data_IF_272668907345
#
_entry.id   IF_272668907345
#
_cell.length_a   1.000
_cell.length_b   1.000
_cell.length_c   1.000
_cell.angle_alpha   90.00
_cell.angle_beta   90.00
_cell.angle_gamma   90.00
#
_symmetry.space_group_name_H-M   'P 1'
#
loop_
_entity.id
_entity.type
_entity.pdbx_description
1 polymer ?
#
# COMPACT_ATOMS: atom_id res chain seq x y z
N UNK A 1 -3.17 19.87 -1.14
CA UNK A 1 -2.91 18.28 -1.04
C UNK A 1 -4.12 17.33 -1.63
N UNK A 2 -3.73 16.51 -2.41
CA UNK A 2 -4.60 15.87 -2.50
C UNK A 2 -5.69 14.79 -1.87
N UNK A 3 -6.48 14.58 -2.20
CA UNK A 3 -7.70 14.34 -1.44
C UNK A 3 -7.56 12.76 -1.28
N UNK A 4 -7.38 11.62 -0.70
CA UNK A 4 -6.91 10.29 -0.53
C UNK A 4 -8.05 9.55 -0.16
N UNK A 5 -8.28 8.35 -0.64
CA UNK A 5 -9.56 7.79 -0.52
C UNK A 5 -9.03 6.81 1.25
N UNK A 6 -10.32 6.77 2.28
CA UNK A 6 -9.77 6.14 2.95
C UNK A 6 -10.17 4.47 3.01
N UNK A 7 -8.90 3.41 3.13
CA UNK A 7 -9.59 1.97 2.54
C UNK A 7 -10.79 1.21 3.46
N UNK A 8 -10.31 1.84 4.88
CA UNK A 8 -12.19 1.33 5.29
C UNK A 8 -10.46 -0.14 6.70
N UNK A 9 -9.28 0.33 6.40
CA UNK A 9 -8.08 -0.70 6.95
C UNK A 9 -7.49 0.27 7.63
N UNK A 10 -7.22 -0.47 8.62
CA UNK A 10 -5.90 0.05 9.34
C UNK A 10 -4.27 -1.37 9.79
N UNK A 11 -3.53 -0.78 9.33
CA UNK A 11 -1.90 -1.27 9.14
C UNK A 11 -1.95 -2.52 10.62
N UNK A 12 -1.02 -3.20 11.29
CA UNK A 12 -0.63 -3.67 12.28
C UNK A 12 -0.45 -3.01 13.50
N UNK A 13 0.05 -1.65 13.51
CA UNK A 13 0.58 -0.66 14.04
C UNK A 13 -0.95 0.29 14.88
N UNK A 14 -2.02 -0.23 14.13
CA UNK A 14 -3.09 0.92 13.92
C UNK A 14 -3.28 1.89 13.03
N UNK A 15 -2.45 2.08 12.43
CA UNK A 15 -2.36 2.99 11.49
C UNK A 15 -3.68 3.25 10.11
N UNK A 16 -4.22 4.23 9.81
CA UNK A 16 -4.84 4.23 8.73
C UNK A 16 -4.97 3.88 7.36
N UNK A 17 -4.88 3.10 6.93
CA UNK A 17 -4.29 2.78 5.55
C UNK A 17 -5.04 3.57 4.22
N UNK A 18 -4.82 4.54 3.33
CA UNK A 18 -5.33 5.42 2.36
C UNK A 18 -4.85 5.11 0.98
N UNK A 19 -5.83 5.35 -0.05
CA UNK A 19 -4.92 5.30 -1.24
C UNK A 19 -3.66 6.03 -1.36
N UNK A 20 -2.89 5.44 -2.29
CA UNK A 20 -1.54 6.19 -2.51
C UNK A 20 -0.36 5.85 -0.89
N UNK A 21 -0.79 5.28 -0.03
CA UNK A 21 -0.17 4.75 0.63
C UNK A 21 1.15 4.11 0.12
N UNK A 22 2.24 3.75 0.66
CA UNK A 22 2.95 2.81 0.60
C UNK A 22 3.50 2.08 2.01
N UNK A 23 3.25 0.74 1.17
CA UNK A 23 2.49 -0.43 2.23
C UNK A 23 4.39 -1.34 2.54
N UNK A 24 4.62 -1.97 3.30
CA UNK A 24 5.35 -3.61 3.68
C UNK A 24 4.75 -4.46 4.16
N UNK A 25 4.78 -5.54 3.33
CA UNK A 25 4.59 -6.43 3.19
C UNK A 25 5.33 -7.82 4.33
N UNK A 26 5.08 -8.46 4.95
CA UNK A 26 5.97 -9.92 5.11
C UNK A 26 7.66 -9.06 5.17
N UNK A 27 8.83 -10.04 4.26
CA UNK A 27 9.68 -9.73 4.38
C UNK A 27 10.68 -9.00 3.46
N UNK A 28 9.76 -8.13 3.01
CA UNK A 28 10.32 -6.63 2.04
C UNK A 28 9.54 -6.64 0.69
N UNK A 29 8.17 -7.14 0.53
CA UNK A 29 7.75 -6.75 -0.49
C UNK A 29 6.77 -5.30 0.09
N UNK A 30 7.64 -4.17 -0.81
CA UNK A 30 7.09 -2.69 -0.18
C UNK A 30 6.10 -2.54 -1.80
N UNK A 31 5.31 -2.25 -1.73
CA UNK A 31 3.90 -2.22 -2.42
C UNK A 31 2.82 -0.41 -2.17
N UNK A 32 2.66 0.10 -3.34
CA UNK A 32 1.54 1.32 -3.55
C UNK A 32 0.19 0.61 -3.24
N UNK A 33 -0.34 1.15 -2.19
CA UNK A 33 -2.06 1.04 -2.30
C UNK A 33 -3.09 1.90 -3.50
N UNK A 34 -3.54 1.05 -4.18
CA UNK A 34 -4.59 1.42 -5.29
C UNK A 34 -5.62 1.37 -4.95
N UNK A 35 -6.59 2.50 -5.62
CA UNK A 35 -8.18 1.34 -5.64
C UNK A 35 -8.36 1.14 -7.38
N UNK A 36 -8.47 -0.14 -7.70
CA UNK A 36 -8.48 -0.67 -9.21
C UNK A 36 -9.67 -1.86 -9.21
N UNK A 37 -10.89 -1.36 -10.12
CA UNK A 37 -11.27 -2.30 -10.70
C UNK A 37 -12.33 -2.63 -9.45
N UNK A 38 -12.93 -1.45 -8.30
CA UNK A 38 -13.80 -1.39 -7.46
C UNK A 38 -12.99 -2.03 -6.18
N UNK A 39 -12.20 -1.94 -5.82
CA UNK A 39 -11.27 -2.33 -4.66
C UNK A 39 -10.30 -2.00 -4.79
N UNK A 40 -9.77 -2.31 -3.58
CA UNK A 40 -8.44 -1.30 -2.64
C UNK A 40 -7.83 -2.87 -2.99
N UNK A 41 -6.29 -2.29 -3.76
CA UNK A 41 -4.66 -3.41 -4.13
C UNK A 41 -3.77 -2.98 -3.59
N UNK A 42 -2.90 -3.97 -3.06
CA UNK A 42 -1.25 -3.23 -3.46
C UNK A 42 -0.78 -3.53 -4.80
N UNK A 43 -0.52 -2.69 -5.36
CA UNK A 43 0.70 -2.87 -6.45
C UNK A 43 1.87 -3.36 -6.57
N UNK A 44 2.41 -4.02 -6.75
CA UNK A 44 3.75 -4.61 -6.50
C UNK A 44 4.64 -4.15 -7.58
N UNK A 45 4.15 -4.81 -8.62
CA UNK A 45 4.91 -5.24 -10.30
C UNK A 45 3.83 -4.99 -11.56
N UNK A 46 3.91 -4.81 -12.87
CA UNK A 46 3.42 -4.93 -14.00
C UNK A 46 2.56 -6.28 -13.75
N UNK A 47 0.99 -6.23 -13.75
CA UNK A 47 0.75 -7.56 -13.84
C UNK A 47 0.10 -8.41 -12.41
N UNK A 48 1.14 -7.94 -10.92
CA UNK A 48 0.33 -8.06 -9.75
C UNK A 48 -0.24 -7.45 -8.98
N UNK A 49 -1.12 -7.54 -8.78
CA UNK A 49 -1.80 -6.51 -7.72
C UNK A 49 -2.37 -7.61 -6.62
N UNK A 50 -1.93 -7.38 -5.46
CA UNK A 50 -3.18 -8.31 -4.40
C UNK A 50 -4.28 -7.35 -3.58
N UNK A 51 -5.74 -7.69 -4.07
CA UNK A 51 -6.74 -7.49 -2.76
C UNK A 51 -6.11 -7.23 -1.83
N UNK A 52 -6.80 -5.88 -0.72
CA UNK A 52 -6.33 -5.71 0.63
C UNK A 52 -7.92 -6.22 1.35
N UNK A 53 -7.85 -6.98 2.28
CA UNK A 53 -8.46 -7.51 3.27
C UNK A 53 -7.99 -7.59 4.38
N UNK A 54 -9.11 -7.73 5.66
CA UNK A 54 -8.60 -7.30 6.78
C UNK A 54 -7.52 -9.01 7.05
N UNK A 55 -8.10 -9.79 6.52
CA UNK A 55 -7.40 -10.95 6.88
C UNK A 55 -6.09 -11.30 6.12
N UNK A 56 -5.61 -10.31 4.99
CA UNK A 56 -4.70 -10.16 4.36
C UNK A 56 -3.46 -9.46 4.66
N UNK A 57 -2.99 -10.32 6.14
CA UNK A 57 -1.52 -9.85 6.27
C UNK A 57 -0.67 -8.79 6.62
N UNK A 58 -0.77 -8.34 8.02
CA UNK A 58 0.58 -7.38 8.32
C UNK A 58 1.20 -6.48 7.88
N UNK A 59 0.73 -5.57 7.33
CA UNK A 59 0.83 -4.39 6.67
C UNK A 59 1.14 -3.83 7.54
N UNK A 60 2.36 -2.91 6.84
CA UNK A 60 2.94 -1.69 7.85
C UNK A 60 3.19 -0.36 6.91
N UNK A 61 1.89 0.69 7.29
CA UNK A 61 2.75 2.24 6.59
C UNK A 61 4.06 2.26 6.27
N UNK A 62 4.59 2.78 5.22
CA UNK A 62 6.01 3.37 5.70
C UNK A 62 6.14 4.56 4.95
N UNK A 63 5.33 5.14 4.35
CA UNK A 63 4.75 6.64 3.43
C UNK A 63 4.02 6.46 2.79
N UNK A 64 3.90 7.42 1.91
CA UNK A 64 3.01 7.49 0.93
C UNK A 64 4.15 7.93 -0.87
N UNK A 65 3.26 7.97 -1.86
CA UNK A 65 3.91 8.26 -2.76
C UNK A 65 3.65 9.93 -3.31
N UNK A 66 3.30 10.86 -2.30
CA UNK A 66 3.55 12.20 -2.68
C UNK A 66 4.95 12.49 -2.25
N UNK A 67 5.11 12.02 -0.38
CA UNK A 67 6.33 12.14 0.06
C UNK A 67 7.54 11.68 0.18
N UNK A 68 7.21 10.52 -0.21
CA UNK A 68 8.07 9.36 -0.22
C UNK A 68 8.04 8.29 -1.56
N UNK A 69 8.11 8.94 -2.51
CA UNK A 69 8.22 8.25 -3.67
C UNK A 69 9.50 7.43 -4.32
N UNK A 70 10.73 7.25 -3.27
CA UNK A 70 11.99 6.31 -3.30
C UNK A 70 11.75 5.20 -3.07
N UNK A 71 11.14 5.39 -1.93
CA UNK A 71 11.09 3.93 -1.27
C UNK A 71 9.76 3.22 -2.43
N UNK A 72 9.44 3.34 -3.17
CA UNK A 72 9.35 2.25 -4.43
C UNK A 72 10.50 1.67 -5.26
N UNK A 73 11.19 2.55 -5.68
CA UNK A 73 12.82 2.59 -6.23
C UNK A 73 13.51 1.08 -5.92
N UNK A 74 13.58 1.53 -4.58
CA UNK A 74 14.43 0.43 -3.48
C UNK A 74 14.25 -1.06 -3.34
N UNK A 75 13.04 -1.41 -4.19
CA UNK A 75 12.23 -3.00 -4.87
C UNK A 75 12.90 -3.47 -5.68
N UNK A 76 14.05 -2.99 -6.24
CA UNK A 76 14.26 -3.30 -7.79
C UNK A 76 15.84 -3.71 -7.98
N UNK A 77 16.94 -3.69 -6.73
CA UNK A 77 17.60 -3.76 -6.76
C UNK A 77 18.26 -5.82 -6.15
#
# INVERSE_FOLDING_TARGET
>A
SPIMQFTGLKDKNGVEIYEGDIVEQGTHDVAEVIFKNGSFSTYLEPGMWLEMSQNACDFKVIGNIHENPELLEANHE
#
